data_IF_430488452452
#
_entry.id   IF_430488452452
#
_cell.length_a   1.000
_cell.length_b   1.000
_cell.length_c   1.000
_cell.angle_alpha   90.00
_cell.angle_beta   90.00
_cell.angle_gamma   90.00
#
_symmetry.space_group_name_H-M   'P 1'
#
loop_
_entity.id
_entity.type
_entity.pdbx_description
1 polymer ?
#
# COMPACT_ATOMS: atom_id res chain seq x y z
N UNK A 1 2.72 11.81 14.40
CA UNK A 1 2.26 11.85 12.82
C UNK A 1 1.82 10.67 12.75
N UNK A 2 0.76 10.56 11.74
CA UNK A 2 0.17 9.06 11.37
C UNK A 2 0.69 8.26 10.21
N UNK A 3 1.09 7.32 10.55
CA UNK A 3 2.06 6.20 9.26
C UNK A 3 1.09 5.44 8.82
N UNK A 4 1.10 4.54 7.38
CA UNK A 4 0.48 4.12 6.65
C UNK A 4 1.09 2.76 6.03
N UNK A 5 0.03 2.06 5.85
CA UNK A 5 0.62 0.63 4.88
C UNK A 5 -0.11 0.76 3.52
N UNK A 6 1.20 0.30 2.58
CA UNK A 6 0.42 0.68 1.49
C UNK A 6 -0.30 -1.57 1.74
N UNK A 7 -1.49 -1.66 0.59
CA UNK A 7 -1.57 -2.62 -0.10
C UNK A 7 -2.09 -2.91 -0.54
N UNK A 8 -2.40 -4.12 -1.33
CA UNK A 8 -3.41 -4.36 -2.81
C UNK A 8 -3.60 -5.47 -2.67
N UNK A 9 -5.00 -5.76 -3.08
CA UNK A 9 -5.68 -6.99 -3.46
C UNK A 9 -5.17 -8.33 -3.94
N UNK A 10 -5.15 -9.24 -3.39
CA UNK A 10 -3.99 -10.38 -4.17
C UNK A 10 -5.47 -11.43 -4.42
N UNK A 11 -6.80 -10.82 -4.18
CA UNK A 11 -7.87 -12.06 -4.36
C UNK A 11 -8.52 -12.72 -3.78
N UNK A 12 -8.00 -12.80 -2.59
CA UNK A 12 -8.56 -13.76 -1.56
C UNK A 12 -8.22 -12.55 -0.08
N UNK A 13 -7.61 -11.68 -0.32
CA UNK A 13 -7.22 -10.56 0.68
C UNK A 13 -6.63 -9.41 0.43
N UNK A 14 -6.40 -8.80 1.69
CA UNK A 14 -5.46 -7.64 1.21
C UNK A 14 -3.86 -7.67 2.01
N UNK A 15 -2.80 -7.58 1.16
CA UNK A 15 -1.80 -7.77 1.57
C UNK A 15 -0.28 -7.05 1.29
N UNK A 16 0.03 -6.51 2.36
CA UNK A 16 1.32 -5.41 2.15
C UNK A 16 2.16 -5.46 1.75
N UNK A 17 2.62 -4.40 1.11
CA UNK A 17 3.53 -3.76 -0.23
C UNK A 17 4.81 -3.65 0.62
N UNK A 18 4.72 -3.18 1.79
CA UNK A 18 6.01 -3.12 3.00
C UNK A 18 5.55 -3.59 4.92
N UNK A 19 6.42 -4.28 4.85
CA UNK A 19 6.69 -4.67 6.32
C UNK A 19 6.72 -3.02 7.36
N UNK A 20 7.53 -2.32 7.11
CA UNK A 20 7.13 -0.90 7.93
C UNK A 20 6.48 0.07 7.52
N UNK A 21 5.23 0.54 8.40
CA UNK A 21 4.79 1.60 8.36
C UNK A 21 5.70 2.99 8.06
N UNK A 22 4.91 3.71 6.90
CA UNK A 22 5.93 4.71 6.40
C UNK A 22 4.72 5.90 6.65
N UNK A 23 5.39 7.00 6.41
CA UNK A 23 4.94 8.06 6.46
C UNK A 23 3.67 8.32 5.05
N UNK A 24 2.52 9.30 5.14
CA UNK A 24 1.56 9.19 4.06
C UNK A 24 2.17 9.03 2.69
N UNK A 25 3.02 10.42 2.50
CA UNK A 25 3.61 10.26 0.73
C UNK A 25 4.16 9.06 0.68
N UNK A 26 5.43 8.59 1.12
CA UNK A 26 5.76 7.47 0.80
C UNK A 26 4.95 6.39 0.99
N UNK A 27 4.38 6.21 1.86
CA UNK A 27 2.83 5.03 1.11
C UNK A 27 2.16 4.89 0.17
N UNK A 28 1.95 6.55 0.10
CA UNK A 28 1.03 6.65 -1.57
C UNK A 28 1.87 6.47 -2.32
N UNK A 29 3.00 6.71 -2.57
CA UNK A 29 4.13 6.57 -3.82
C UNK A 29 4.36 5.05 -3.93
N UNK A 30 4.41 3.88 -3.03
CA UNK A 30 4.28 2.62 -3.28
C UNK A 30 3.14 1.83 -3.45
N UNK A 31 2.02 2.62 -2.84
CA UNK A 31 0.52 2.15 -3.60
C UNK A 31 0.31 2.70 -4.94
N UNK A 32 0.93 3.67 -5.61
CA UNK A 32 0.82 3.59 -6.99
C UNK A 32 1.67 3.63 -7.78
N UNK A 33 3.09 2.86 -7.64
CA UNK A 33 3.83 2.18 -8.06
C UNK A 33 3.76 0.80 -8.42
N UNK A 34 3.20 0.09 -7.32
CA UNK A 34 2.33 -1.51 -7.31
C UNK A 34 1.18 -1.05 -8.45
N UNK A 35 0.50 -0.22 -8.36
CA UNK A 35 -0.97 0.37 -9.39
C UNK A 35 0.18 0.01 -10.95
N UNK A 36 0.79 0.49 -11.23
CA UNK A 36 1.67 0.67 -12.55
C UNK A 36 2.23 -0.66 -12.55
N UNK A 37 2.94 -1.29 -11.72
CA UNK A 37 3.39 -2.85 -12.02
C UNK A 37 2.39 -3.95 -12.09
N UNK A 38 0.95 -3.38 -12.45
CA UNK A 38 -0.06 -4.07 -12.59
C UNK A 38 -0.65 -4.63 -11.12
N UNK A 39 -0.76 -4.71 -10.56
CA UNK A 39 -1.52 -4.70 -9.12
C UNK A 39 -2.70 -4.14 -9.28
N UNK A 40 -4.17 -4.37 -9.45
CA UNK A 40 -5.21 -3.91 -9.92
C UNK A 40 -5.34 -3.11 -9.07
N UNK A 41 -5.54 -2.80 -7.69
CA UNK A 41 -6.37 -2.56 -6.73
C UNK A 41 -5.22 -2.64 -5.73
N UNK A 42 -4.86 -1.54 -5.48
CA UNK A 42 -3.97 -0.54 -4.30
C UNK A 42 -5.07 0.30 -3.02
N UNK A 43 -4.67 0.01 -1.63
CA UNK A 43 -5.32 1.14 -0.87
C UNK A 43 -3.85 1.43 0.13
N UNK A 44 -4.45 2.52 1.31
CA UNK A 44 -4.02 2.88 2.15
C UNK A 44 -4.25 2.24 3.35
N UNK A 45 -3.87 1.47 4.49
CA UNK A 45 -3.93 1.33 5.85
C UNK A 45 -3.53 2.28 6.54
N UNK A 46 -4.03 2.75 7.89
CA UNK A 46 -3.46 3.08 9.20
C UNK A 46 -2.86 2.16 9.70
N UNK A 47 -1.61 2.32 9.90
CA UNK A 47 -0.85 1.69 10.81
C UNK A 47 -1.02 1.38 12.17
#
# INVERSE_FOLDING_TARGET
MKLYVATFWAGDGWVDLHDDPRPFRAASDAAYSALLAGRATTRLRTA
#
